data_IF_688930036933
#
_entry.id   IF_688930036933
#
_cell.length_a   1.000
_cell.length_b   1.000
_cell.length_c   1.000
_cell.angle_alpha   90.00
_cell.angle_beta   90.00
_cell.angle_gamma   90.00
#
_symmetry.space_group_name_H-M   'P 1'
#
loop_
_entity.id
_entity.type
_entity.pdbx_description
1 polymer ?
#
# COMPACT_ATOMS: atom_id res chain seq x y z
N UNK A 1 14.19 -14.97 -61.44
CA UNK A 1 15.56 -14.95 -60.81
C UNK A 1 15.78 -14.52 -59.64
N UNK A 2 15.23 -14.39 -58.28
CA UNK A 2 15.87 -14.34 -57.44
C UNK A 2 17.47 -14.07 -57.17
N UNK A 3 17.94 -12.89 -56.10
CA UNK A 3 18.16 -13.15 -54.71
C UNK A 3 17.74 -11.56 -53.98
N UNK A 4 17.56 -12.21 -52.44
CA UNK A 4 17.44 -11.00 -51.22
C UNK A 4 19.13 -10.35 -51.42
N UNK A 5 19.06 -9.40 -50.55
CA UNK A 5 20.14 -9.56 -49.41
C UNK A 5 19.42 -8.07 -48.56
N UNK A 6 18.34 -8.52 -47.52
CA UNK A 6 18.23 -7.70 -46.31
C UNK A 6 19.24 -7.43 -45.81
N UNK A 7 19.94 -6.45 -45.26
CA UNK A 7 20.46 -5.73 -44.04
C UNK A 7 19.95 -4.88 -42.92
N UNK A 8 19.41 -5.95 -41.74
CA UNK A 8 18.87 -5.67 -40.81
C UNK A 8 20.25 -4.33 -39.99
N UNK A 9 20.10 -3.63 -39.89
CA UNK A 9 20.95 -2.59 -38.45
C UNK A 9 19.91 -3.21 -37.33
N UNK A 10 20.68 -4.31 -36.74
CA UNK A 10 20.23 -4.48 -34.99
C UNK A 10 21.25 -3.45 -34.09
N UNK A 11 20.48 -2.76 -33.13
CA UNK A 11 21.30 -2.55 -31.85
C UNK A 11 21.56 -1.10 -31.64
N UNK A 12 20.83 -0.24 -30.49
CA UNK A 12 20.87 -0.97 -29.08
C UNK A 12 19.53 0.29 -28.59
N UNK A 13 18.54 -0.65 -28.18
CA UNK A 13 18.09 0.07 -27.19
C UNK A 13 18.92 -0.49 -25.48
N UNK A 14 19.64 1.02 -25.42
CA UNK A 14 20.19 0.25 -23.89
C UNK A 14 18.74 0.03 -22.75
N UNK A 15 18.19 -1.11 -22.54
CA UNK A 15 17.93 -1.12 -21.12
C UNK A 15 18.61 -1.33 -20.15
N UNK A 16 18.43 0.28 -19.85
CA UNK A 16 19.27 0.64 -18.28
C UNK A 16 18.31 -0.06 -17.31
N UNK A 17 18.54 -1.47 -16.71
CA UNK A 17 18.47 -1.82 -15.39
C UNK A 17 18.44 -0.38 -14.53
N UNK A 18 17.36 0.16 -14.33
CA UNK A 18 16.90 1.21 -13.47
C UNK A 18 16.43 0.15 -12.44
N UNK A 19 17.65 0.78 -10.85
CA UNK A 19 17.32 0.31 -10.00
C UNK A 19 16.19 1.31 -9.30
N UNK A 20 15.42 1.99 -10.35
CA UNK A 20 14.27 2.93 -9.91
C UNK A 20 13.95 2.10 -8.17
N UNK A 21 13.70 3.15 -7.15
CA UNK A 21 13.06 2.80 -5.94
C UNK A 21 11.44 2.48 -6.53
N UNK A 22 10.73 1.08 -6.38
CA UNK A 22 9.99 0.59 -6.69
C UNK A 22 8.95 0.52 -5.13
N UNK A 23 7.83 0.67 -5.52
CA UNK A 23 6.29 0.48 -4.47
C UNK A 23 5.75 -0.53 -4.56
N UNK A 24 4.85 -1.28 -4.39
CA UNK A 24 4.13 -1.72 -4.83
C UNK A 24 3.23 -2.16 -3.58
N UNK A 25 1.32 -2.18 -4.04
CA UNK A 25 0.50 -2.37 -2.84
C UNK A 25 -0.55 -3.51 -3.90
N UNK A 26 -1.05 -4.46 -2.38
CA UNK A 26 -1.76 -5.98 -2.46
C UNK A 26 -2.72 -5.89 -2.01
N UNK A 27 -3.45 -5.20 -2.27
CA UNK A 27 -5.24 -5.29 -1.89
C UNK A 27 -5.13 -6.67 -1.14
N UNK A 28 -5.26 -6.57 0.31
CA UNK A 28 -6.22 -8.08 0.76
C UNK A 28 -7.86 -8.10 1.32
N UNK A 29 -8.21 -7.03 0.85
CA UNK A 29 -10.20 -7.31 0.71
C UNK A 29 -10.60 -5.93 -0.30
N UNK A 30 -11.76 -5.95 -0.86
CA UNK A 30 -12.03 -5.06 -2.06
C UNK A 30 -12.36 -3.93 -1.07
N UNK A 31 -11.80 -2.74 -1.17
CA UNK A 31 -12.24 -1.60 -1.07
C UNK A 31 -12.29 -0.65 -2.16
N UNK A 32 -13.12 0.46 -1.67
CA UNK A 32 -13.32 1.90 -3.01
C UNK A 32 -12.15 2.56 -2.72
N UNK A 33 -11.21 2.24 -3.62
CA UNK A 33 -10.05 3.24 -3.62
C UNK A 33 -10.36 4.49 -4.36
N UNK A 34 -10.49 5.49 -2.90
CA UNK A 34 -10.67 7.15 -3.35
C UNK A 34 -9.51 7.60 -2.81
N UNK A 35 -8.53 8.11 -4.11
CA UNK A 35 -7.24 9.07 -3.52
C UNK A 35 -7.44 10.08 -3.01
N UNK A 36 -6.33 10.10 -2.29
CA UNK A 36 -5.97 10.95 -1.11
C UNK A 36 -4.94 11.95 -1.43
N UNK A 37 -4.93 12.77 -0.84
CA UNK A 37 -3.41 13.89 -0.45
C UNK A 37 -2.50 12.95 0.42
N UNK A 38 -1.52 12.63 -0.23
CA UNK A 38 -0.23 12.30 0.75
C UNK A 38 -0.53 12.60 2.04
N UNK A 39 -0.67 13.78 2.48
CA UNK A 39 -0.66 14.62 3.58
C UNK A 39 -1.69 14.29 4.63
N UNK A 40 -2.22 13.43 4.19
CA UNK A 40 -4.20 12.74 4.73
C UNK A 40 -3.86 11.34 4.88
N UNK A 41 -2.45 10.47 4.79
CA UNK A 41 -2.18 9.47 5.36
C UNK A 41 -1.11 9.38 6.44
N UNK A 42 -1.71 9.11 7.50
CA UNK A 42 -1.01 8.47 9.00
C UNK A 42 0.18 7.48 8.59
N UNK A 43 0.95 7.73 9.33
CA UNK A 43 2.51 6.83 8.83
C UNK A 43 2.87 6.62 10.46
N UNK A 44 2.22 5.55 10.80
CA UNK A 44 2.50 5.10 12.17
C UNK A 44 3.74 4.25 11.98
N UNK A 45 4.94 4.26 12.66
CA UNK A 45 6.54 3.86 12.75
C UNK A 45 6.13 2.68 13.96
N UNK A 46 5.81 2.77 15.07
CA UNK A 46 5.98 1.86 16.54
C UNK A 46 4.54 1.55 17.29
N UNK A 47 3.59 2.32 16.53
CA UNK A 47 1.93 2.28 16.82
C UNK A 47 1.11 1.94 15.97
N UNK A 48 0.07 1.43 16.59
CA UNK A 48 -0.97 1.37 15.89
C UNK A 48 -2.11 2.44 16.00
N UNK A 49 -3.25 2.55 15.23
CA UNK A 49 -4.07 3.37 15.00
C UNK A 49 -4.49 3.40 16.18
N UNK A 50 -5.02 4.66 17.46
CA UNK A 50 -6.04 4.84 18.17
C UNK A 50 -7.60 4.45 17.90
N UNK A 51 -7.37 4.62 16.81
CA UNK A 51 -9.21 4.54 16.47
C UNK A 51 -9.61 3.32 16.16
N UNK A 52 -10.36 2.92 16.08
CA UNK A 52 -10.92 1.67 15.56
C UNK A 52 -10.55 1.56 13.47
N UNK A 53 -10.07 0.93 13.45
CA UNK A 53 -9.58 0.48 11.72
C UNK A 53 -9.90 -0.75 11.34
N UNK A 54 -9.20 -1.04 9.83
CA UNK A 54 -9.85 -2.05 9.47
C UNK A 54 -8.22 -2.17 7.85
N UNK A 55 -7.18 -3.48 8.37
CA UNK A 55 -6.39 -3.37 7.56
C UNK A 55 -7.16 -4.04 6.20
N UNK A 56 -6.79 -3.41 4.98
CA UNK A 56 -7.11 -3.66 3.86
C UNK A 56 -6.40 -4.19 2.57
N UNK A 57 -5.13 -3.98 3.20
CA UNK A 57 -4.02 -4.80 2.02
C UNK A 57 -2.44 -4.15 2.63
N UNK A 58 -1.38 -4.79 2.17
CA UNK A 58 -0.19 -4.66 2.07
C UNK A 58 0.59 -3.69 1.15
N UNK A 59 1.37 -2.89 2.03
CA UNK A 59 2.79 -2.32 0.85
C UNK A 59 3.94 -2.88 1.06
N UNK A 60 4.94 -2.75 -0.06
CA UNK A 60 6.03 -3.34 -0.50
C UNK A 60 6.95 -1.82 -1.16
N UNK A 61 8.08 -1.47 -0.10
CA UNK A 61 8.84 -0.51 -1.17
C UNK A 61 10.40 -1.27 -0.97
N UNK A 62 10.77 -1.09 -1.76
CA UNK A 62 12.64 -1.13 -1.90
C UNK A 62 13.23 0.66 -2.71
N UNK A 63 14.30 0.51 -1.89
CA UNK A 63 14.94 1.88 -2.70
C UNK A 63 16.32 1.81 -1.61
N UNK A 64 16.67 2.66 -1.48
CA UNK A 64 18.42 3.00 -1.24
C UNK A 64 18.22 3.48 0.22
N UNK A 65 17.10 4.10 0.68
CA UNK A 65 17.35 4.54 2.23
C UNK A 65 15.56 4.37 3.10
N UNK A 66 15.56 3.82 4.15
CA UNK A 66 14.58 3.49 4.44
C UNK A 66 13.53 4.73 4.85
N UNK A 67 13.74 6.34 5.14
CA UNK A 67 12.88 7.38 4.96
C UNK A 67 12.32 7.24 3.59
N UNK A 68 12.82 7.00 2.51
CA UNK A 68 12.61 7.23 1.12
C UNK A 68 11.60 5.92 0.65
N UNK A 69 11.72 4.72 1.44
CA UNK A 69 10.65 4.01 1.00
C UNK A 69 9.69 4.28 2.02
N UNK A 70 9.31 5.01 3.12
CA UNK A 70 8.16 5.39 3.93
C UNK A 70 7.46 6.27 3.04
N UNK A 71 8.12 6.99 2.57
CA UNK A 71 7.69 8.08 1.70
C UNK A 71 7.00 7.51 0.32
N UNK A 72 7.79 6.44 -0.03
CA UNK A 72 6.91 6.06 -1.75
C UNK A 72 5.56 4.96 -1.32
N UNK A 73 6.03 4.40 0.03
CA UNK A 73 4.61 3.76 1.04
C UNK A 73 3.64 4.51 1.02
N UNK A 74 3.83 6.05 1.46
CA UNK A 74 2.64 6.79 2.08
C UNK A 74 2.20 7.26 0.46
N UNK A 75 2.97 8.12 -0.30
CA UNK A 75 2.04 8.04 -1.75
C UNK A 75 1.60 6.74 -2.31
N UNK A 76 1.74 5.75 -2.04
CA UNK A 76 1.19 5.21 -3.12
C UNK A 76 -0.24 4.46 -1.94
N UNK A 77 -0.11 4.33 -1.01
CA UNK A 77 -1.24 4.45 0.03
C UNK A 77 -2.51 5.50 -0.47
N UNK A 78 -2.09 6.64 -0.50
CA UNK A 78 -2.65 7.95 -0.67
C UNK A 78 -3.12 7.59 -2.29
N UNK A 79 -2.70 6.85 -2.84
CA UNK A 79 -3.01 6.65 -4.51
C UNK A 79 -4.37 5.70 -4.33
N UNK A 80 -4.07 4.62 -3.42
CA UNK A 80 -4.81 3.31 -3.26
C UNK A 80 -5.90 4.07 -2.05
N UNK A 81 -6.05 4.88 -1.87
CA UNK A 81 -7.45 5.75 -1.04
C UNK A 81 -7.19 5.11 0.84
N UNK A 82 -6.27 4.84 1.26
CA UNK A 82 -6.02 4.41 2.52
C UNK A 82 -5.58 5.98 3.29
N UNK A 83 -6.16 5.35 4.86
CA UNK A 83 -6.53 6.55 5.74
C UNK A 83 -4.72 6.53 6.48
N UNK A 84 -4.09 4.96 6.13
CA UNK A 84 -3.00 5.14 6.83
C UNK A 84 -2.04 4.01 6.72
N UNK A 85 -0.60 3.95 6.72
CA UNK A 85 0.13 2.79 7.15
C UNK A 85 0.38 2.68 8.50
N UNK A 86 0.61 1.14 9.12
CA UNK A 86 1.65 0.94 10.63
C UNK A 86 2.26 -0.72 10.03
N UNK A 87 2.80 -0.80 11.55
CA UNK A 87 3.40 -2.10 11.25
C UNK A 87 4.95 -1.79 10.14
N UNK A 88 5.76 -1.09 10.45
CA UNK A 88 6.47 -0.67 8.96
C UNK A 88 7.73 -1.46 9.89
N UNK A 89 8.31 -2.29 8.78
CA UNK A 89 9.49 -3.27 9.32
C UNK A 89 10.19 -2.54 7.98
N UNK A 90 11.63 -2.27 8.15
CA UNK A 90 12.52 -2.20 7.49
C UNK A 90 13.86 -2.89 7.55
N UNK A 91 14.26 -3.76 6.60
CA UNK A 91 15.14 -4.85 7.11
C UNK A 91 16.40 -4.34 7.06
N UNK A 92 16.62 -3.27 7.02
CA UNK A 92 17.86 -2.31 7.68
C UNK A 92 17.71 -0.83 7.15
N UNK A 93 17.83 0.09 8.05
CA UNK A 93 18.13 1.69 8.04
C UNK A 93 18.94 1.96 6.69
N UNK A 94 19.59 1.13 5.95
CA UNK A 94 20.78 1.37 4.68
C UNK A 94 20.26 0.69 3.79
N UNK A 95 19.19 -0.45 3.42
CA UNK A 95 18.74 -1.83 2.86
C UNK A 95 17.45 -0.99 2.14
N UNK A 96 16.54 0.28 2.73
CA UNK A 96 15.38 0.77 2.01
C UNK A 96 14.45 -0.17 1.42
N UNK A 97 14.22 -1.61 2.37
CA UNK A 97 13.51 -2.41 1.49
C UNK A 97 12.53 -2.24 3.07
N UNK A 98 11.45 -1.71 2.92
CA UNK A 98 10.34 -1.67 3.85
C UNK A 98 9.56 -2.20 3.98
N UNK A 99 8.25 -3.25 4.14
CA UNK A 99 6.94 -3.10 4.25
C UNK A 99 5.81 -2.65 5.75
N UNK A 100 4.70 -2.70 5.30
CA UNK A 100 3.75 -1.69 6.05
C UNK A 100 2.46 -2.45 5.68
N UNK A 101 1.43 -2.75 6.75
CA UNK A 101 0.10 -2.64 6.85
C UNK A 101 -0.42 -1.41 5.97
N UNK A 102 -1.45 -1.63 5.25
CA UNK A 102 -2.39 -0.44 4.68
C UNK A 102 -3.62 -0.55 5.44
N UNK A 103 -4.15 0.54 5.90
CA UNK A 103 -5.51 0.64 6.80
C UNK A 103 -6.13 1.67 6.46
N UNK A 104 -7.77 1.67 6.25
CA UNK A 104 -9.09 2.46 6.52
C UNK A 104 -9.31 2.55 8.12
N UNK A 105 -9.76 3.60 8.53
CA UNK A 105 -10.81 4.01 9.81
C UNK A 105 -12.17 3.44 9.69
N UNK A 106 -12.64 2.80 10.82
CA UNK A 106 -13.60 2.62 10.75
C UNK A 106 -14.72 3.13 11.63
N UNK A 107 -16.03 3.31 11.83
CA UNK A 107 -16.91 3.94 12.79
C UNK A 107 -17.74 2.06 13.38
N UNK A 108 -17.07 1.63 14.44
CA UNK A 108 -17.32 1.07 15.40
C UNK A 108 -18.79 1.73 16.45
N UNK A 109 -19.77 1.16 15.48
CA UNK A 109 -20.56 0.51 16.59
C UNK A 109 -20.94 -0.53 16.62
N UNK A 110 -20.20 -0.88 17.94
CA UNK A 110 -20.50 -2.37 18.67
C UNK A 110 -21.91 -2.18 19.05
N UNK A 111 -23.00 -2.22 18.27
CA UNK A 111 -24.17 -1.80 18.78
C UNK A 111 -25.25 -2.87 18.11
N UNK A 112 -25.34 -4.05 18.40
CA UNK A 112 -25.75 -5.12 17.98
C UNK A 112 -26.13 -6.23 19.18
N UNK A 113 -26.77 -5.22 20.09
CA UNK A 113 -26.58 -6.27 21.27
C UNK A 113 -28.71 -5.50 21.96
N UNK A 114 -29.45 -5.02 21.06
CA UNK A 114 -30.84 -5.10 21.08
C UNK A 114 -31.76 -5.45 20.49
N UNK A 115 -31.45 -6.40 20.24
CA UNK A 115 -32.78 -7.24 19.66
C UNK A 115 -33.54 -7.24 20.70
N UNK A 116 -34.82 -6.70 21.07
CA UNK A 116 -36.03 -6.54 22.09
C UNK A 116 -36.53 -7.98 22.12
N UNK A 117 -36.49 -8.67 23.37
CA UNK A 117 -37.49 -9.55 23.84
C UNK A 117 -38.81 -9.20 24.88
N UNK A 118 -39.08 -8.05 24.28
CA UNK A 118 -40.49 -8.14 25.26
C UNK A 118 -41.45 -8.95 24.76
N UNK A 119 -41.42 -9.91 25.79
CA UNK A 119 -42.87 -10.97 25.75
C UNK A 119 -42.96 -11.54 26.99
N UNK A 120 -44.40 -11.08 27.02
CA UNK A 120 -44.86 -10.89 28.58
C UNK A 120 -44.71 -12.92 29.07
N UNK A 121 -45.15 -12.50 30.37
CA UNK A 121 -45.86 -13.26 30.89
C UNK A 121 -46.93 -12.86 32.30
N UNK A 122 -47.63 -13.60 32.71
CA UNK A 122 -48.12 -13.03 33.50
C UNK A 122 -48.49 -13.76 34.60
#
# INVERSE_FOLDING_TARGET
MKTLLALSIVGLSAMGCSNAARVSYTASEAHRSVPRSSAAVDVLLDSQPERPFRVIGELKAASLESPRSIEMMRAEAAKAGLDGIYWIECSSPTSGHCSAKGFVYTTLVSGSGLDGVRTASR
#
